data_IF_345948703172
#
_entry.id   IF_345948703172
#
_cell.length_a   1.000
_cell.length_b   1.000
_cell.length_c   1.000
_cell.angle_alpha   90.00
_cell.angle_beta   90.00
_cell.angle_gamma   90.00
#
_symmetry.space_group_name_H-M   'P 1'
#
loop_
_entity.id
_entity.type
_entity.pdbx_description
1 polymer ?
#
# COMPACT_ATOMS: atom_id res chain seq x y z
N UNK A 1 -6.82 -37.76 -6.20
CA UNK A 1 -6.65 -37.58 -7.31
C UNK A 1 -5.24 -36.17 -6.62
N UNK A 2 -4.69 -35.83 -7.58
CA UNK A 2 -3.66 -34.99 -7.20
C UNK A 2 -4.22 -33.86 -7.72
N UNK A 3 -4.12 -32.43 -7.46
CA UNK A 3 -5.07 -30.99 -7.69
C UNK A 3 -3.84 -30.89 -8.82
N UNK A 4 -4.42 -29.72 -9.74
CA UNK A 4 -3.64 -29.10 -10.27
C UNK A 4 -2.26 -27.71 -9.29
N UNK A 5 -1.55 -28.47 -9.41
CA UNK A 5 -0.65 -27.01 -8.51
C UNK A 5 -0.44 -25.93 -9.34
N UNK A 6 -0.55 -25.99 -10.67
CA UNK A 6 0.54 -24.74 -11.97
C UNK A 6 -0.96 -23.88 -11.56
N UNK A 7 -0.46 -22.32 -12.16
CA UNK A 7 -1.15 -21.18 -11.79
C UNK A 7 -2.27 -21.22 -13.64
N UNK A 8 -1.68 -21.83 -14.19
CA UNK A 8 -1.90 -21.27 -15.69
C UNK A 8 -2.25 -22.74 -16.49
N UNK A 9 -2.90 -23.08 -17.51
CA UNK A 9 -2.88 -24.04 -18.79
C UNK A 9 -1.30 -24.12 -18.98
N UNK A 10 -0.74 -22.80 -19.15
CA UNK A 10 0.15 -22.79 -20.45
C UNK A 10 1.42 -23.51 -19.26
N UNK A 11 1.48 -23.01 -17.72
CA UNK A 11 2.86 -23.63 -17.17
C UNK A 11 2.12 -24.68 -16.75
N UNK A 12 1.19 -25.92 -17.24
CA UNK A 12 1.31 -26.99 -17.08
C UNK A 12 1.40 -27.60 -17.75
N UNK A 13 1.33 -27.03 -19.04
CA UNK A 13 1.88 -27.85 -20.78
C UNK A 13 2.99 -27.81 -20.46
N UNK A 14 3.84 -26.53 -19.95
CA UNK A 14 5.27 -25.96 -20.32
C UNK A 14 5.98 -27.58 -19.48
N UNK A 15 5.33 -27.44 -17.97
CA UNK A 15 5.77 -28.73 -16.93
C UNK A 15 5.87 -30.10 -17.64
N UNK A 16 4.56 -30.47 -18.02
CA UNK A 16 4.20 -31.50 -18.97
C UNK A 16 5.91 -31.88 -19.92
N UNK A 17 5.72 -30.88 -20.75
CA UNK A 17 7.12 -31.03 -21.44
C UNK A 17 8.53 -31.53 -21.45
N UNK A 18 8.27 -30.43 -20.21
CA UNK A 18 9.66 -30.64 -19.54
C UNK A 18 9.94 -32.00 -18.76
N UNK A 19 9.08 -32.82 -18.31
CA UNK A 19 8.83 -34.22 -17.80
C UNK A 19 9.01 -35.33 -18.86
N UNK A 20 8.38 -35.02 -19.67
CA UNK A 20 8.52 -35.76 -21.47
C UNK A 20 9.91 -35.43 -21.88
N UNK A 21 10.51 -34.52 -21.87
CA UNK A 21 11.95 -34.29 -22.79
C UNK A 21 13.15 -34.98 -20.73
N UNK A 22 12.51 -35.50 -19.96
CA UNK A 22 13.09 -35.85 -18.74
C UNK A 22 14.03 -35.05 -18.06
N UNK A 23 13.91 -33.51 -18.45
CA UNK A 23 14.30 -32.82 -17.48
C UNK A 23 13.81 -32.56 -16.23
N UNK A 24 14.84 -32.49 -15.16
CA UNK A 24 14.47 -32.57 -13.78
C UNK A 24 14.12 -30.61 -13.01
N UNK A 25 13.59 -30.85 -12.82
CA UNK A 25 12.77 -29.31 -12.10
C UNK A 25 11.80 -29.53 -10.75
N UNK A 26 11.65 -28.01 -10.00
CA UNK A 26 11.34 -27.96 -9.24
C UNK A 26 10.07 -26.74 -9.51
N UNK A 27 8.83 -26.71 -8.71
CA UNK A 27 8.22 -25.63 -9.82
C UNK A 27 7.84 -24.90 -7.99
N UNK A 28 8.39 -23.63 -7.63
CA UNK A 28 7.52 -22.44 -7.07
C UNK A 28 8.21 -22.97 -5.69
N UNK A 29 9.41 -23.68 -5.63
CA UNK A 29 9.66 -24.03 -4.38
C UNK A 29 11.05 -23.27 -3.66
N UNK A 30 11.57 -22.33 -4.80
CA UNK A 30 12.76 -21.49 -3.84
C UNK A 30 11.72 -19.87 -4.05
N UNK A 31 11.90 -19.38 -2.86
CA UNK A 31 12.07 -17.72 -2.99
C UNK A 31 13.06 -16.70 -2.61
N UNK A 32 12.71 -16.27 -3.36
CA UNK A 32 14.14 -15.49 -3.37
C UNK A 32 13.78 -13.34 -2.78
N UNK A 33 14.50 -13.51 -1.73
CA UNK A 33 14.02 -11.98 -1.30
C UNK A 33 14.76 -11.15 -2.20
N UNK A 34 14.31 -9.59 -2.53
CA UNK A 34 14.92 -8.90 -3.10
C UNK A 34 14.49 -7.71 -2.55
N UNK A 35 15.09 -6.38 -2.74
CA UNK A 35 14.63 -5.25 -2.26
C UNK A 35 14.34 -3.99 -3.29
N UNK A 36 13.64 -3.15 -3.35
CA UNK A 36 13.64 -1.93 -4.13
C UNK A 36 13.62 -0.96 -3.46
N UNK A 37 14.54 0.32 -3.91
CA UNK A 37 14.80 1.30 -3.28
C UNK A 37 13.51 2.30 -4.25
N UNK A 38 13.06 2.83 -3.11
CA UNK A 38 11.90 4.24 -3.60
C UNK A 38 12.09 5.75 -3.01
N UNK A 39 11.97 6.75 -3.77
CA UNK A 39 11.55 7.91 -3.31
C UNK A 39 10.77 8.12 -2.91
N UNK A 40 10.55 8.98 -2.07
CA UNK A 40 9.07 9.41 -1.59
C UNK A 40 8.89 11.04 -1.28
N UNK A 41 8.17 11.47 -2.67
CA UNK A 41 8.30 13.07 -2.59
C UNK A 41 6.98 13.41 -2.14
N UNK A 42 7.08 14.61 -0.52
CA UNK A 42 5.72 14.57 -0.47
C UNK A 42 5.00 15.88 -1.36
N UNK A 43 3.69 15.90 -0.98
CA UNK A 43 3.08 16.69 -1.88
C UNK A 43 3.69 18.47 -0.82
N UNK A 44 3.52 18.69 0.16
CA UNK A 44 3.90 19.23 0.42
C UNK A 44 4.61 19.91 2.10
N UNK A 45 5.56 20.27 2.39
CA UNK A 45 6.34 20.58 3.91
C UNK A 45 6.65 21.61 4.09
N UNK A 46 5.88 21.52 5.22
CA UNK A 46 6.20 22.61 6.34
C UNK A 46 7.25 22.76 7.30
N UNK A 47 7.16 23.61 7.88
CA UNK A 47 8.01 23.58 9.24
C UNK A 47 8.48 22.46 10.29
N UNK A 48 7.65 21.71 10.90
CA UNK A 48 7.45 20.91 11.17
C UNK A 48 6.61 19.55 11.13
N UNK A 49 5.86 19.44 9.78
CA UNK A 49 4.94 18.31 9.46
C UNK A 49 5.05 18.26 7.84
N UNK A 50 4.97 17.21 7.37
CA UNK A 50 4.34 17.02 5.83
C UNK A 50 3.12 16.55 5.89
N UNK A 51 2.53 17.59 4.96
CA UNK A 51 0.88 17.50 4.44
C UNK A 51 0.84 17.02 3.10
N UNK A 52 -0.08 15.83 2.83
CA UNK A 52 -0.41 15.09 1.68
C UNK A 52 -2.06 15.17 1.42
N UNK A 53 -1.86 15.83 0.49
CA UNK A 53 -3.55 16.12 -0.11
C UNK A 53 -4.05 14.88 -1.05
N UNK A 54 -5.17 14.37 -0.46
CA UNK A 54 -5.85 13.39 -1.29
C UNK A 54 -7.27 13.60 -1.75
N UNK A 55 -7.74 13.31 -2.79
CA UNK A 55 -8.91 13.44 -3.06
C UNK A 55 -9.41 11.51 -3.09
N UNK A 56 -8.79 11.35 -3.84
CA UNK A 56 -9.26 9.69 -3.72
C UNK A 56 -7.65 8.90 -3.19
N UNK A 57 -8.04 8.48 -2.02
CA UNK A 57 -7.12 7.65 -1.51
C UNK A 57 -6.68 5.78 -1.32
N UNK A 58 -6.49 5.90 -2.25
CA UNK A 58 -5.73 4.79 -3.23
C UNK A 58 -5.35 3.41 -1.93
N UNK A 59 -6.04 2.08 -2.32
CA UNK A 59 -5.21 0.77 -1.49
C UNK A 59 -3.29 1.01 -1.69
N UNK A 60 -3.11 1.57 -3.30
CA UNK A 60 -1.78 1.30 -2.82
C UNK A 60 -1.02 3.48 -2.25
N UNK A 61 -1.61 4.25 -1.93
CA UNK A 61 -1.54 4.94 -1.54
C UNK A 61 -1.43 4.76 -0.14
N UNK A 62 -2.35 4.35 0.55
CA UNK A 62 -2.57 3.49 2.04
C UNK A 62 -1.02 2.59 2.14
N UNK A 63 -0.58 1.27 1.35
CA UNK A 63 0.15 1.06 1.59
C UNK A 63 1.79 1.51 1.62
N UNK A 64 1.66 2.15 0.65
CA UNK A 64 3.01 3.03 1.02
C UNK A 64 3.36 4.14 2.10
N UNK A 65 2.09 4.46 2.47
CA UNK A 65 2.23 5.39 3.69
C UNK A 65 2.39 4.32 4.94
N UNK A 66 2.40 3.52 5.10
CA UNK A 66 2.45 2.53 5.97
C UNK A 66 3.58 1.75 5.92
N UNK A 67 4.42 1.73 4.66
CA UNK A 67 5.84 1.33 4.40
C UNK A 67 6.86 2.86 4.92
N UNK A 68 6.51 3.69 4.53
CA UNK A 68 7.00 4.58 4.51
C UNK A 68 7.15 5.05 6.42
N UNK A 69 6.04 5.05 6.77
CA UNK A 69 5.80 5.34 8.36
C UNK A 69 6.78 4.47 9.14
N UNK A 70 6.54 3.35 8.50
CA UNK A 70 7.65 2.01 9.11
C UNK A 70 9.44 2.35 9.07
N UNK A 71 9.62 2.60 7.85
CA UNK A 71 10.82 2.74 7.37
C UNK A 71 11.42 4.53 8.26
N UNK A 72 10.93 5.64 8.34
CA UNK A 72 11.35 6.65 8.43
C UNK A 72 10.09 6.84 9.79
N UNK A 73 10.10 6.50 10.85
CA UNK A 73 8.62 7.24 11.68
C UNK A 73 8.95 8.45 12.06
N UNK A 74 10.18 8.92 12.22
CA UNK A 74 10.36 10.38 12.56
C UNK A 74 9.71 11.44 11.70
N UNK A 75 8.93 11.26 10.80
CA UNK A 75 8.75 11.94 10.04
C UNK A 75 7.38 12.15 10.51
N UNK A 76 6.68 13.76 10.87
CA UNK A 76 5.61 13.65 10.85
C UNK A 76 4.31 13.76 9.23
N UNK A 77 3.87 12.47 9.20
CA UNK A 77 2.69 12.85 7.50
C UNK A 77 1.34 12.90 7.91
N UNK A 78 0.52 13.71 7.77
CA UNK A 78 -0.86 14.49 7.84
C UNK A 78 -1.02 14.36 6.75
N UNK A 79 -2.49 13.75 6.84
CA UNK A 79 -3.50 14.10 5.44
C UNK A 79 -4.49 14.79 5.79
N UNK A 80 -4.43 15.68 3.88
CA UNK A 80 -5.85 16.69 4.08
C UNK A 80 -6.64 15.71 2.78
N UNK A 81 -7.46 15.34 3.42
CA UNK A 81 -8.86 14.68 1.94
C UNK A 81 -9.62 16.12 2.07
N UNK A 82 -10.48 16.10 0.38
CA UNK A 82 -11.39 16.53 0.22
C UNK A 82 -12.93 15.84 0.91
N UNK A 83 -12.67 14.88 1.50
CA UNK A 83 -13.90 13.90 2.30
C UNK A 83 -13.57 13.06 3.02
N UNK A 84 -13.19 13.35 3.80
CA UNK A 84 -12.54 12.36 5.02
C UNK A 84 -13.73 11.24 5.58
N UNK A 85 -14.78 11.15 5.28
CA UNK A 85 -15.92 10.51 5.52
C UNK A 85 -15.58 9.55 4.43
N UNK A 86 -15.23 9.67 3.54
CA UNK A 86 -15.34 8.74 1.87
C UNK A 86 -15.00 7.38 2.75
N UNK A 87 -15.68 6.26 2.18
CA UNK A 87 -15.17 5.04 2.86
C UNK A 87 -14.03 4.26 1.60
N UNK A 88 -13.66 3.73 1.94
CA UNK A 88 -12.27 2.77 1.29
C UNK A 88 -12.60 1.76 0.59
N UNK A 89 -13.71 1.56 0.55
CA UNK A 89 -14.04 0.84 -0.35
C UNK A 89 -15.84 0.64 -0.68
N UNK A 90 -16.77 -0.45 -1.35
CA UNK A 90 -18.27 -0.17 -1.22
C UNK A 90 -18.46 -1.27 -0.54
N UNK A 91 -17.42 -2.26 0.09
CA UNK A 91 -18.19 -3.04 1.43
C UNK A 91 -18.28 -2.64 2.45
N UNK A 92 -19.50 -3.95 2.94
CA UNK A 92 -20.42 -3.05 4.02
C UNK A 92 -19.60 -2.71 5.06
N UNK A 93 -18.58 -3.18 5.44
CA UNK A 93 -17.69 -3.02 6.73
C UNK A 93 -16.61 -2.05 6.63
N UNK A 94 -16.54 -1.30 5.30
CA UNK A 94 -15.43 -0.81 4.90
C UNK A 94 -15.49 0.81 5.87
N UNK A 95 -14.45 0.80 6.07
CA UNK A 95 -14.48 1.77 7.09
C UNK A 95 -13.83 3.12 6.64
N UNK A 96 -14.27 4.58 6.68
CA UNK A 96 -13.50 6.10 6.03
C UNK A 96 -12.34 5.96 6.37
N UNK A 97 -11.53 7.26 5.61
CA UNK A 97 -10.42 7.28 5.66
C UNK A 97 -10.08 7.94 6.66
N UNK A 98 -10.63 8.62 7.26
CA UNK A 98 -10.85 9.61 8.76
C UNK A 98 -10.41 8.23 9.74
N UNK A 99 -11.07 6.86 9.87
CA UNK A 99 -11.18 5.60 10.66
C UNK A 99 -9.82 5.38 10.50
N UNK A 100 -9.07 5.13 9.14
CA UNK A 100 -8.03 4.35 8.90
C UNK A 100 -6.71 5.27 9.29
N UNK A 101 -6.78 6.21 9.28
CA UNK A 101 -5.79 7.63 9.71
C UNK A 101 -6.08 7.83 11.15
N UNK A 102 -7.05 7.48 11.71
CA UNK A 102 -6.60 7.22 13.06
C UNK A 102 -6.30 5.59 13.63
N UNK A 103 -6.67 4.83 13.24
CA UNK A 103 -6.33 3.46 13.55
C UNK A 103 -4.54 3.77 13.45
N UNK A 104 -4.18 4.26 12.10
CA UNK A 104 -2.86 3.83 11.80
C UNK A 104 -1.88 4.86 12.64
N UNK A 105 -2.46 6.34 13.15
CA UNK A 105 -1.82 7.12 13.53
C UNK A 105 -1.22 8.45 13.28
N UNK A 106 -2.10 8.77 12.22
CA UNK A 106 -2.04 9.75 11.19
C UNK A 106 -3.48 10.77 11.38
N UNK A 107 -2.25 12.27 11.52
CA UNK A 107 -3.35 13.19 11.77
C UNK A 107 -3.69 13.69 10.21
N UNK A 108 -5.02 14.11 10.44
CA UNK A 108 -5.81 14.27 8.96
C UNK A 108 -6.72 15.36 9.05
N UNK A 109 -7.42 16.06 8.22
CA UNK A 109 -7.88 17.12 7.85
C UNK A 109 -9.10 17.21 6.86
N UNK A 110 -9.90 18.06 6.65
CA UNK A 110 -10.55 18.61 5.32
C UNK A 110 -10.47 19.57 5.11
N UNK A 111 -10.53 19.50 3.31
CA UNK A 111 -10.17 20.62 2.70
C UNK A 111 -9.15 21.62 2.72
N UNK A 112 -8.66 21.62 4.03
CA UNK A 112 -7.54 22.66 4.42
C UNK A 112 -7.02 22.49 5.55
N UNK A 113 -5.59 22.84 6.11
CA UNK A 113 -5.14 22.35 7.30
C UNK A 113 -5.66 23.41 8.57
N UNK A 114 -5.91 23.31 9.67
CA UNK A 114 -6.66 24.04 10.68
C UNK A 114 -5.68 24.94 10.79
N UNK A 115 -6.16 26.09 11.98
CA UNK A 115 -5.19 26.57 11.86
C UNK A 115 -3.75 26.23 13.45
N UNK A 116 -4.85 25.16 14.24
CA UNK A 116 -3.81 24.88 15.39
C UNK A 116 -2.62 23.95 14.80
N UNK A 117 -2.50 23.98 13.75
CA UNK A 117 -1.54 23.12 12.77
C UNK A 117 -0.56 24.01 12.65
N UNK A 118 -0.58 25.36 12.09
CA UNK A 118 0.55 26.10 12.27
C UNK A 118 0.39 27.74 12.79
N UNK A 119 -0.23 27.38 13.71
CA UNK A 119 -0.29 28.91 14.44
C UNK A 119 0.11 28.32 15.40
N UNK A 120 1.33 29.48 16.23
CA UNK A 120 1.55 29.51 17.43
C UNK A 120 1.07 29.91 18.40
#
# INVERSE_FOLDING_TARGET
MIGNKYKSKFEKEFATKLNKNKIVFTYESLEIDYEITCCYKPDFILDNFIVETKGYFSKEDRRKHLIIKKARPELDIRFCFQNSKTKLSKAKNSISYAKWCTRHGFKYCDKFIPDDWYAN
#
